data_IF_085694866936
#
_entry.id   IF_085694866936
#
_cell.length_a   1.000
_cell.length_b   1.000
_cell.length_c   1.000
_cell.angle_alpha   90.00
_cell.angle_beta   90.00
_cell.angle_gamma   90.00
#
_symmetry.space_group_name_H-M   'P 1'
#
loop_
_entity.id
_entity.type
_entity.pdbx_description
1 polymer ?
#
# COMPACT_ATOMS: atom_id res chain seq x y z
N UNK A 1 5.86 -10.65 -17.26
CA UNK A 1 5.86 -10.58 -15.99
C UNK A 1 6.36 -12.17 -16.25
N UNK A 2 6.90 -12.93 -16.24
CA UNK A 2 7.37 -14.40 -16.24
C UNK A 2 9.16 -13.46 -15.49
N UNK A 3 9.45 -12.73 -15.89
CA UNK A 3 10.81 -11.83 -15.68
C UNK A 3 10.88 -11.36 -13.94
N UNK A 4 9.35 -11.30 -13.38
CA UNK A 4 9.96 -10.63 -12.01
C UNK A 4 8.86 -12.06 -11.31
N UNK A 5 8.42 -12.82 -11.48
CA UNK A 5 8.24 -14.03 -10.67
C UNK A 5 9.60 -14.27 -9.70
N UNK A 6 9.22 -14.18 -8.51
CA UNK A 6 9.93 -14.69 -7.61
C UNK A 6 11.49 -14.06 -7.29
N UNK A 7 11.54 -12.89 -7.68
CA UNK A 7 12.73 -12.03 -7.77
C UNK A 7 12.53 -11.00 -6.78
N UNK A 8 13.50 -10.44 -6.01
CA UNK A 8 13.70 -9.00 -5.06
C UNK A 8 14.09 -7.68 -6.43
N UNK A 9 13.62 -7.40 -6.68
CA UNK A 9 13.88 -6.30 -7.15
C UNK A 9 13.79 -4.90 -6.57
N UNK A 10 15.52 -4.40 -6.16
CA UNK A 10 15.93 -2.90 -5.41
C UNK A 10 16.15 -1.75 -6.25
N UNK A 11 14.86 -0.59 -6.09
CA UNK A 11 14.99 0.66 -6.75
C UNK A 11 13.94 1.19 -6.02
N UNK A 12 13.73 2.59 -6.54
CA UNK A 12 12.51 3.42 -6.15
C UNK A 12 11.57 2.69 -6.69
N UNK A 13 10.22 2.59 -5.77
CA UNK A 13 8.79 2.15 -6.25
C UNK A 13 8.04 2.99 -7.08
N UNK A 14 8.53 4.30 -7.27
CA UNK A 14 8.06 4.60 -7.81
C UNK A 14 8.26 5.17 -9.59
N UNK A 15 9.91 4.51 -9.70
CA UNK A 15 10.34 3.79 -11.16
C UNK A 15 9.91 2.40 -11.25
N UNK A 16 10.42 2.02 -10.35
CA UNK A 16 10.09 -0.04 -10.27
C UNK A 16 8.65 -0.27 -10.74
N UNK A 17 7.54 0.54 -10.62
CA UNK A 17 6.08 -0.47 -10.38
C UNK A 17 6.48 0.32 -11.67
N UNK A 18 6.33 1.48 -12.69
CA UNK A 18 6.21 1.78 -13.80
C UNK A 18 6.66 0.68 -15.11
N UNK A 19 7.37 -0.16 -14.88
CA UNK A 19 8.19 -1.32 -15.61
C UNK A 19 7.26 -2.38 -15.37
N UNK A 20 6.33 -2.80 -14.50
CA UNK A 20 5.30 -3.67 -14.41
C UNK A 20 4.03 -3.23 -15.34
N UNK A 21 3.49 -4.55 -15.82
CA UNK A 21 2.25 -4.27 -17.09
C UNK A 21 1.01 -4.09 -16.10
N UNK A 22 0.32 -3.48 -16.69
CA UNK A 22 -1.03 -2.66 -16.18
C UNK A 22 -1.94 -4.63 -15.65
N UNK A 23 -2.22 -4.61 -15.13
CA UNK A 23 -3.39 -5.63 -14.53
C UNK A 23 -2.40 -6.98 -14.19
N UNK A 24 -1.27 -6.81 -13.84
CA UNK A 24 -0.45 -7.90 -13.88
C UNK A 24 -0.14 -8.65 -12.24
N UNK A 25 -0.73 -7.81 -11.41
CA UNK A 25 -0.39 -8.46 -9.67
C UNK A 25 -1.47 -8.82 -9.35
N UNK A 26 -1.76 -10.00 -8.72
CA UNK A 26 -2.79 -10.81 -7.88
C UNK A 26 -2.69 -9.84 -6.91
N UNK A 27 -1.71 -9.45 -6.01
CA UNK A 27 -2.35 -8.88 -4.24
C UNK A 27 -1.09 -8.20 -3.88
N UNK A 28 -1.15 -7.15 -3.76
CA UNK A 28 0.18 -6.08 -2.50
C UNK A 28 0.00 -6.02 -1.37
N UNK A 29 1.09 -6.40 -0.85
CA UNK A 29 1.26 -6.30 0.90
C UNK A 29 2.42 -5.60 0.82
N UNK A 30 2.35 -4.45 1.95
CA UNK A 30 3.33 -3.49 1.54
C UNK A 30 3.63 -2.69 3.05
N UNK A 31 4.65 -2.71 3.28
CA UNK A 31 4.96 -1.58 5.03
C UNK A 31 5.67 -0.67 4.82
N UNK A 32 4.64 0.32 4.12
CA UNK A 32 5.40 1.82 4.01
C UNK A 32 6.17 2.85 4.81
N UNK A 33 6.86 3.67 4.97
CA UNK A 33 7.20 4.34 6.50
C UNK A 33 6.00 5.29 6.42
N UNK A 34 5.93 5.15 8.11
CA UNK A 34 4.62 5.73 9.11
C UNK A 34 4.56 6.98 8.96
N UNK A 35 5.47 7.85 8.21
CA UNK A 35 5.90 8.89 8.66
C UNK A 35 5.86 9.89 9.74
N UNK A 36 6.19 8.79 10.85
CA UNK A 36 6.54 9.79 11.93
C UNK A 36 7.51 10.17 12.40
N UNK A 37 8.45 10.60 11.15
CA UNK A 37 10.07 11.04 12.03
C UNK A 37 10.99 10.56 12.70
N UNK A 38 10.49 9.21 12.98
CA UNK A 38 11.14 7.81 13.55
C UNK A 38 12.71 8.16 13.83
N UNK A 39 13.42 8.60 15.13
CA UNK A 39 14.55 9.25 15.54
C UNK A 39 15.23 10.35 14.31
N UNK A 40 14.27 11.14 13.53
CA UNK A 40 14.79 12.04 13.20
C UNK A 40 15.39 11.50 11.50
N UNK A 41 15.20 9.68 11.43
CA UNK A 41 15.32 9.48 9.90
C UNK A 41 14.97 9.99 8.54
N UNK A 42 15.54 10.27 7.60
CA UNK A 42 14.78 10.83 6.48
C UNK A 42 14.16 9.65 5.81
N UNK A 43 14.33 8.28 5.69
CA UNK A 43 13.41 7.40 5.39
C UNK A 43 11.75 7.20 6.08
N UNK A 44 11.64 7.68 7.07
CA UNK A 44 10.64 7.73 7.88
C UNK A 44 9.62 9.15 7.22
N UNK A 45 10.18 10.07 6.90
CA UNK A 45 9.51 11.18 6.85
C UNK A 45 9.98 11.91 4.52
N UNK A 46 9.98 10.38 3.79
CA UNK A 46 9.45 10.42 2.53
C UNK A 46 8.09 11.56 1.78
N UNK A 47 6.99 11.57 2.54
CA UNK A 47 5.68 11.76 2.07
C UNK A 47 5.17 10.57 1.06
N UNK A 48 6.54 9.46 1.21
CA UNK A 48 5.70 8.50 -0.18
C UNK A 48 4.57 7.81 0.37
N UNK A 49 4.22 7.21 1.78
CA UNK A 49 3.33 7.08 2.24
C UNK A 49 1.34 7.57 1.64
N UNK A 50 1.81 9.16 1.67
CA UNK A 50 0.34 9.94 1.24
C UNK A 50 0.79 10.06 0.25
N UNK A 51 2.09 9.82 -0.65
CA UNK A 51 1.39 9.86 -2.40
C UNK A 51 0.43 9.34 -3.13
N UNK A 52 -0.69 9.84 -3.55
CA UNK A 52 -1.48 9.42 -4.33
C UNK A 52 -1.14 9.00 -5.87
N UNK A 53 0.01 9.83 -6.53
CA UNK A 53 0.50 8.63 -7.66
C UNK A 53 1.31 7.38 -7.45
N UNK A 54 1.88 6.95 -6.53
CA UNK A 54 2.54 5.67 -6.11
C UNK A 54 1.27 4.91 -5.42
N UNK A 55 0.41 5.18 -5.23
CA UNK A 55 -0.52 4.42 -5.10
C UNK A 55 -1.77 4.45 -6.26
N UNK A 56 -1.90 5.05 -7.53
CA UNK A 56 -2.31 5.21 -9.00
C UNK A 56 -1.35 4.03 -9.18
N UNK A 57 -0.16 4.21 -9.54
CA UNK A 57 0.46 2.99 -9.71
C UNK A 57 0.21 1.98 -9.20
N UNK A 58 0.14 1.37 -8.24
CA UNK A 58 -0.36 0.32 -7.03
C UNK A 58 -1.76 0.11 -7.93
N UNK A 59 -2.48 0.47 -7.77
CA UNK A 59 -4.09 0.26 -8.39
C UNK A 59 -3.73 -0.27 -10.59
N UNK A 60 -2.70 0.38 -11.02
CA UNK A 60 -2.70 0.39 -12.25
C UNK A 60 -1.90 -1.44 -12.57
N UNK A 61 -1.10 -1.62 -12.02
CA UNK A 61 -0.52 -3.47 -11.83
C UNK A 61 -1.33 -4.00 -11.08
N UNK A 62 -2.16 -3.98 -9.98
CA UNK A 62 -3.48 -4.60 -9.66
C UNK A 62 -4.48 -4.98 -10.19
N UNK A 63 -4.32 -6.50 -10.64
CA UNK A 63 -5.62 -6.87 -11.26
C UNK A 63 -6.79 -6.47 -10.65
N UNK A 64 -8.09 -6.16 -11.80
CA UNK A 64 -9.39 -6.12 -11.02
C UNK A 64 -9.78 -7.26 -10.15
N UNK A 65 -10.41 -6.50 -8.86
CA UNK A 65 -10.96 -7.53 -7.69
C UNK A 65 -9.55 -7.59 -6.49
N UNK A 66 -8.18 -7.34 -7.19
CA UNK A 66 -6.87 -7.79 -6.58
C UNK A 66 -6.92 -6.82 -4.75
N UNK A 67 -6.19 -7.73 -4.25
CA UNK A 67 -6.52 -6.85 -2.96
C UNK A 67 -5.08 -6.04 -2.34
N UNK A 68 -4.67 -4.83 -1.89
CA UNK A 68 -3.86 -4.31 -1.44
C UNK A 68 -4.27 -4.23 0.29
N UNK A 69 -3.13 -4.80 0.63
CA UNK A 69 -2.76 -4.81 2.38
C UNK A 69 -1.74 -3.82 2.36
N UNK A 70 -1.84 -2.73 3.39
CA UNK A 70 -1.17 -1.55 3.80
C UNK A 70 -0.82 -1.70 5.39
N UNK A 71 0.25 -1.90 5.63
CA UNK A 71 0.64 -1.66 7.44
C UNK A 71 0.88 0.01 7.51
N UNK A 72 0.36 0.59 8.66
CA UNK A 72 0.71 2.02 9.12
C UNK A 72 0.84 2.07 10.68
N UNK A 73 0.76 2.99 11.08
CA UNK A 73 0.93 3.40 12.85
C UNK A 73 -0.60 3.79 13.14
N UNK A 74 -1.03 3.58 14.07
CA UNK A 74 -2.23 4.22 14.26
C UNK A 74 -2.62 5.96 14.22
N UNK A 75 -1.26 6.60 14.70
CA UNK A 75 -0.86 8.23 14.60
C UNK A 75 -1.14 8.46 13.30
N UNK A 76 -0.97 8.00 12.10
CA UNK A 76 -0.88 8.46 11.22
C UNK A 76 -1.92 7.61 9.61
N UNK A 77 -2.14 6.41 10.35
CA UNK A 77 -3.22 5.83 9.04
C UNK A 77 -4.43 6.49 8.20
N UNK A 78 -4.72 7.36 9.01
CA UNK A 78 -5.59 8.13 8.23
C UNK A 78 -5.07 8.94 6.58
N UNK A 79 -3.99 9.47 7.12
CA UNK A 79 -3.44 10.00 5.51
C UNK A 79 -3.14 9.12 4.71
N UNK A 80 -2.67 7.82 5.16
CA UNK A 80 -2.56 7.05 4.07
C UNK A 80 -4.01 6.10 3.49
N UNK A 81 -4.57 6.42 4.46
CA UNK A 81 -5.95 5.61 4.04
C UNK A 81 -6.32 6.68 2.91
N UNK A 82 -6.44 7.83 3.19
CA UNK A 82 -7.07 9.04 2.18
C UNK A 82 -6.30 9.03 1.21
N UNK A 83 -5.35 8.94 1.05
CA UNK A 83 -4.18 9.05 -0.19
C UNK A 83 -4.78 7.60 -1.27
N UNK A 84 -4.47 6.69 -0.58
CA UNK A 84 -5.20 5.32 -1.55
C UNK A 84 -6.75 5.22 -1.89
N UNK A 85 -7.97 5.82 -1.25
CA UNK A 85 -8.56 6.37 -1.99
C UNK A 85 -8.64 7.35 -2.88
N UNK A 86 -7.96 7.82 -2.87
CA UNK A 86 -7.97 9.19 -3.70
C UNK A 86 -7.11 8.69 -4.83
N UNK A 87 -6.47 7.53 -4.86
CA UNK A 87 -5.74 6.84 -5.99
C UNK A 87 -7.34 6.27 -6.39
N UNK A 88 -8.15 5.49 -6.18
CA UNK A 88 -9.08 5.33 -6.70
C UNK A 88 -9.43 3.58 -5.96
N UNK A 89 -8.42 3.63 -4.99
CA UNK A 89 -9.02 2.28 -4.07
C UNK A 89 -10.35 2.15 -3.19
N UNK A 90 -11.17 0.76 -2.88
CA UNK A 90 -12.14 1.55 -2.04
C UNK A 90 -11.87 0.40 -0.64
N UNK A 91 -11.64 0.61 0.55
CA UNK A 91 -11.53 0.47 1.61
C UNK A 91 -12.45 -0.27 2.23
N UNK A 92 -12.04 -1.57 2.58
CA UNK A 92 -12.51 -2.35 2.45
C UNK A 92 -13.09 -2.94 4.14
N UNK A 93 -11.92 -3.10 4.76
CA UNK A 93 -11.51 -3.57 6.12
C UNK A 93 -10.34 -2.59 6.99
N UNK A 94 -10.44 -3.01 8.06
CA UNK A 94 -8.98 -1.93 8.75
C UNK A 94 -8.97 -3.45 9.67
N UNK A 95 -7.84 -4.32 9.79
CA UNK A 95 -7.19 -5.55 10.71
C UNK A 95 -5.79 -4.85 11.80
N UNK A 96 -6.30 -5.30 12.94
CA UNK A 96 -5.50 -4.32 14.05
C UNK A 96 -4.31 -5.97 14.28
N UNK A 97 -3.21 -5.72 14.54
CA UNK A 97 -2.28 -6.36 14.77
C UNK A 97 -1.99 -5.91 16.38
N UNK A 98 -2.18 -7.06 16.78
CA UNK A 98 -2.20 -6.83 18.70
C UNK A 98 -0.50 -7.57 18.75
N UNK A 99 0.48 -6.50 19.06
CA UNK A 99 1.69 -7.09 19.72
C UNK A 99 1.54 -7.16 21.34
N UNK A 100 1.73 -8.13 21.71
CA UNK A 100 1.98 -8.06 23.39
C UNK A 100 3.24 -8.00 24.13
N UNK A 101 3.69 -7.21 23.76
CA UNK A 101 5.38 -7.11 24.66
C UNK A 101 4.96 -6.57 25.93
N UNK A 102 6.09 -6.18 26.96
CA UNK A 102 6.46 -5.34 28.01
C UNK A 102 5.55 -4.04 27.83
N UNK A 103 5.12 -3.53 26.69
CA UNK A 103 4.09 -2.50 26.28
C UNK A 103 3.16 -2.54 25.06
N UNK A 104 2.28 -2.84 25.28
CA UNK A 104 1.14 -3.21 24.12
C UNK A 104 1.42 -1.60 22.59
N UNK A 105 1.70 -2.40 21.67
CA UNK A 105 2.04 -1.82 20.34
C UNK A 105 0.95 -2.29 19.64
N UNK A 106 0.30 -1.30 18.82
CA UNK A 106 -0.51 -1.52 17.74
C UNK A 106 -0.31 -0.92 16.45
N UNK A 107 -0.36 -2.29 16.00
CA UNK A 107 -0.05 -1.61 14.02
C UNK A 107 -1.48 -1.69 13.26
N UNK A 108 -1.93 -1.05 12.40
CA UNK A 108 -3.03 -0.92 11.78
C UNK A 108 -2.60 -1.68 10.21
N UNK A 109 -3.29 -2.55 10.25
CA UNK A 109 -2.83 -3.31 8.51
C UNK A 109 -4.60 -2.91 7.78
N UNK A 110 -4.36 -2.28 6.89
CA UNK A 110 -5.67 -1.69 6.11
C UNK A 110 -5.57 -2.37 5.24
N UNK A 111 -7.29 -2.88 4.55
CA UNK A 111 -7.31 -3.59 3.10
C UNK A 111 -7.80 -2.71 2.67
N UNK A 112 -7.93 -3.37 1.29
CA UNK A 112 -8.07 -2.26 0.20
C UNK A 112 -8.86 -2.85 -0.60
N UNK A 113 -9.42 -2.78 -1.60
CA UNK A 113 -9.65 -3.49 -3.37
C UNK A 113 -9.76 -2.42 -4.82
N UNK A 114 -9.13 -3.00 -5.66
CA UNK A 114 -9.44 -2.57 -6.68
C UNK A 114 -11.03 -2.44 -6.87
N UNK A 115 -11.74 -1.49 -6.92
CA UNK A 115 -13.05 -1.56 -7.83
C UNK A 115 -13.43 -2.30 -8.97
N UNK A 116 -14.11 -3.15 -9.02
CA UNK A 116 -14.77 -4.07 -9.66
C UNK A 116 -15.79 -3.46 -10.38
N UNK A 117 -15.70 -2.42 -11.64
CA UNK A 117 -17.05 -1.87 -12.51
C UNK A 117 -17.65 -3.58 -13.07
N UNK A 118 -18.65 -3.71 -12.74
CA UNK A 118 -19.50 -5.07 -13.44
C UNK A 118 -20.14 -4.14 -14.64
N UNK A 119 -19.84 -4.22 -15.83
CA UNK A 119 -20.57 -3.98 -16.79
C UNK A 119 -21.05 -4.39 -16.90
N UNK A 120 -23.26 -4.48 -16.01
CA UNK A 120 -24.00 -5.13 -16.17
C UNK A 120 -24.51 -4.90 -17.78
N UNK A 121 -24.26 -5.92 -18.68
CA UNK A 121 -25.05 -5.34 -20.17
C UNK A 121 -26.60 -6.02 -20.12
#
# INVERSE_FOLDING_TARGET
MEEYINKVICGDCLVELKTLEDNSVDSIVTDPPYELGFMGKSWDSTGIANNVEMWKECLRVLKPGGHLLAFSGTRTYHRMASAIEDAGFEVRDMIEWVRIVLYITFDCVLVYTSKVTYKIC
#
